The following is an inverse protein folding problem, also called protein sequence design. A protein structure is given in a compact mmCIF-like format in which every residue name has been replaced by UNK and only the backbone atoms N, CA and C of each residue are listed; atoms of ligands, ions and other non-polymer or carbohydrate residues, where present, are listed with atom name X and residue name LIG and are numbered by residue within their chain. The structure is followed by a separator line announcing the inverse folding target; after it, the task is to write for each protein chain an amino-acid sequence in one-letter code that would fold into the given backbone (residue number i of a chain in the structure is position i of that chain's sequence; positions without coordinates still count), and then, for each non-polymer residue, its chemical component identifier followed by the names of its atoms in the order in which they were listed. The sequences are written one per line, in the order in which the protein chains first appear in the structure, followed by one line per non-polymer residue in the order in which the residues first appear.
data_IF_887207458883
#
_entry.id   IF_887207458883
#
_cell.length_a   1.000
_cell.length_b   1.000
_cell.length_c   1.000
_cell.angle_alpha   90.00
_cell.angle_beta   90.00
_cell.angle_gamma   90.00
#
_symmetry.space_group_name_H-M   'P 1'
#
loop_
_entity.id
_entity.type
_entity.pdbx_description
1 polymer ?
#
# COMPACT_ATOMS: atom_id res chain seq x y z
N UNK A 1 -0.94 15.46 14.33
CA UNK A 1 0.14 14.12 13.71
C UNK A 1 0.70 14.58 12.92
N UNK A 2 1.93 14.44 13.02
CA UNK A 2 2.96 15.12 11.93
C UNK A 2 2.98 14.39 10.50
N UNK A 3 2.03 13.75 10.19
CA UNK A 3 1.48 13.07 8.61
C UNK A 3 0.00 13.54 8.44
N UNK A 4 -0.55 14.45 8.97
CA UNK A 4 -2.22 14.55 9.02
C UNK A 4 -2.48 14.92 7.65
N UNK A 5 -1.71 14.36 6.37
CA UNK A 5 -2.26 14.39 5.18
C UNK A 5 -1.56 13.89 4.41
N UNK A 6 0.19 13.35 4.19
CA UNK A 6 1.20 12.96 3.02
C UNK A 6 0.94 11.67 3.47
N UNK A 7 0.11 10.95 2.96
CA UNK A 7 0.14 9.23 3.43
C UNK A 7 1.40 8.68 2.61
N UNK A 8 1.90 9.48 1.11
CA UNK A 8 3.04 8.31 0.82
C UNK A 8 3.36 7.01 0.42
N UNK A 9 2.87 6.36 1.23
CA UNK A 9 2.79 5.35 1.32
C UNK A 9 1.57 4.51 0.62
N UNK A 10 1.00 3.59 -0.19
CA UNK A 10 -0.34 3.56 -0.90
C UNK A 10 -0.84 2.70 0.30
N UNK A 11 -0.27 1.65 1.03
CA UNK A 11 -0.55 1.19 2.41
C UNK A 11 -1.30 1.63 3.70
N UNK A 12 -0.87 2.99 3.32
CA UNK A 12 -1.52 4.01 4.65
C UNK A 12 -2.11 4.56 4.30
N UNK A 13 -2.07 4.88 2.71
CA UNK A 13 -4.20 5.52 2.32
C UNK A 13 -5.08 3.98 1.69
N UNK A 14 -4.68 2.79 1.63
CA UNK A 14 -5.33 1.91 1.89
C UNK A 14 -6.02 1.24 3.08
N UNK A 15 -5.23 1.90 4.37
CA UNK A 15 -5.92 1.66 5.63
C UNK A 15 -6.91 2.73 5.45
N UNK A 16 -6.85 4.17 5.51
CA UNK A 16 -7.46 5.15 5.52
C UNK A 16 -8.92 4.59 4.99
N UNK A 17 -8.35 4.10 3.71
CA UNK A 17 -10.24 4.02 2.82
C UNK A 17 -10.95 2.82 3.55
N UNK A 18 -10.15 1.80 4.06
CA UNK A 18 -10.76 0.37 4.81
C UNK A 18 -11.27 1.03 6.42
N UNK A 19 -10.58 1.77 6.75
CA UNK A 19 -11.10 2.24 8.02
C UNK A 19 -11.92 3.61 8.16
N UNK A 20 -12.04 3.70 7.53
CA UNK A 20 -13.12 5.13 6.76
C UNK A 20 -14.36 5.09 6.67
N UNK A 21 -15.28 5.53 6.48
CA UNK A 21 -16.88 5.37 5.90
C UNK A 21 -16.50 5.16 4.79
N UNK A 22 -16.76 3.71 4.76
CA UNK A 22 -17.02 2.81 3.34
C UNK A 22 -18.09 3.41 2.17
N UNK A 23 -19.22 4.22 2.54
CA UNK A 23 -20.07 4.55 1.87
C UNK A 23 -19.88 5.82 1.39
N UNK A 24 -19.15 6.46 1.78
CA UNK A 24 -18.57 7.82 1.47
C UNK A 24 -18.07 8.11 -0.14
N UNK A 25 -18.49 8.23 -1.19
CA UNK A 25 -17.61 8.26 -2.34
C UNK A 25 -17.43 9.22 -2.61
N UNK A 26 -16.96 10.18 -2.28
CA UNK A 26 -16.26 11.59 -2.10
C UNK A 26 -14.86 11.05 -1.41
N UNK A 27 -14.92 10.58 -0.23
CA UNK A 27 -13.70 9.88 1.10
C UNK A 27 -12.92 9.33 0.14
N UNK A 28 -13.94 8.04 -0.83
CA UNK A 28 -12.84 6.96 -1.54
C UNK A 28 -12.20 8.03 -2.70
N UNK A 29 -13.04 8.66 -3.73
CA UNK A 29 -12.04 9.27 -4.71
C UNK A 29 -11.13 10.37 -4.52
N UNK A 30 -11.18 10.62 -3.25
CA UNK A 30 -10.01 11.55 -2.52
C UNK A 30 -8.81 10.21 -2.38
N UNK A 31 -8.82 9.50 -1.64
CA UNK A 31 -8.26 8.38 -1.53
C UNK A 31 -7.73 8.00 -2.60
N UNK A 32 -8.68 7.33 -3.62
CA UNK A 32 -8.26 7.21 -4.95
C UNK A 32 -7.00 8.11 -5.52
N UNK A 33 -7.32 9.36 -5.59
CA UNK A 33 -6.35 9.91 -6.24
C UNK A 33 -5.11 10.32 -6.01
N UNK A 34 -5.32 9.96 -4.38
CA UNK A 34 -3.66 10.08 -3.59
C UNK A 34 -2.96 8.73 -3.92
N UNK A 35 -3.28 7.86 -3.85
CA UNK A 35 -3.41 6.56 -4.33
C UNK A 35 -2.48 6.40 -5.87
N UNK A 36 -3.13 7.48 -7.08
CA UNK A 36 -2.64 7.21 -8.25
C UNK A 36 -1.79 8.54 -7.90
N UNK A 37 -1.55 9.84 -7.61
CA UNK A 37 -0.63 10.53 -7.24
C UNK A 37 0.87 9.91 -6.62
N UNK A 38 0.29 8.65 -5.80
CA UNK A 38 2.00 7.73 -5.67
C UNK A 38 2.29 7.34 -6.50
N UNK A 39 1.53 6.64 -7.15
CA UNK A 39 1.85 5.78 -8.35
C UNK A 39 2.95 6.43 -9.37
N UNK A 40 2.16 7.99 -9.66
CA UNK A 40 3.12 8.83 -10.15
C UNK A 40 4.15 9.10 -9.80
N UNK A 41 4.29 9.66 -8.81
CA UNK A 41 5.81 9.93 -8.11
C UNK A 41 6.38 9.37 -7.81
N UNK A 42 6.04 7.52 -7.62
CA UNK A 42 6.94 6.55 -7.49
C UNK A 42 7.70 6.18 -8.64
N UNK A 43 6.87 6.43 -9.87
CA UNK A 43 7.54 6.58 -11.62
C UNK A 43 8.78 7.78 -11.40
N UNK A 44 7.99 9.04 -11.21
CA UNK A 44 9.08 9.71 -11.22
C UNK A 44 10.39 9.65 -10.35
N UNK A 45 10.57 8.95 -9.12
CA UNK A 45 11.65 8.82 -8.55
C UNK A 45 12.20 7.60 -9.16
N UNK A 46 11.56 6.77 -9.39
CA UNK A 46 12.63 5.51 -10.29
C UNK A 46 13.39 5.87 -11.67
N UNK A 47 12.41 6.63 -12.23
CA UNK A 47 13.30 7.58 -13.70
C UNK A 47 14.30 8.45 -13.30
N UNK A 48 14.45 9.05 -12.49
CA UNK A 48 15.17 9.57 -11.51
C UNK A 48 16.60 8.80 -10.97
N UNK A 49 16.29 8.30 -10.27
CA UNK A 49 17.36 7.21 -9.44
C UNK A 49 18.07 6.42 -10.76
N UNK A 50 17.37 5.86 -11.47
CA UNK A 50 18.08 5.01 -13.00
C UNK A 50 18.85 5.85 -13.68
N UNK A 51 18.46 6.60 -13.85
CA UNK A 51 18.75 7.55 -15.41
C UNK A 51 17.70 7.61 -16.71
N UNK A 52 16.77 7.37 -16.16
CA UNK A 52 15.73 6.65 -17.26
C UNK A 52 15.46 5.12 -17.47
N UNK A 53 16.38 4.38 -17.19
CA UNK A 53 16.28 3.36 -17.49
C UNK A 53 16.45 2.12 -16.63
N UNK A 54 14.79 1.85 -16.43
CA UNK A 54 14.65 0.65 -15.27
C UNK A 54 14.96 -0.92 -15.49
N UNK A 55 15.42 -0.97 -16.41
CA UNK A 55 15.49 -2.66 -16.76
C UNK A 55 14.92 -3.18 -16.84
N UNK A 56 14.87 -4.64 -16.92
CA UNK A 56 13.91 -6.04 -17.09
C UNK A 56 13.40 -6.21 -15.47
N UNK A 57 11.79 -6.44 -15.53
CA UNK A 57 10.84 -6.67 -14.94
C UNK A 57 10.18 -7.62 -14.65
N UNK A 58 10.19 -8.62 -13.88
CA UNK A 58 9.30 -9.73 -13.91
C UNK A 58 7.83 -10.04 -13.68
N UNK A 59 7.35 -10.00 -14.83
CA UNK A 59 5.86 -10.26 -15.10
C UNK A 59 5.05 -10.74 -13.69
N UNK A 60 3.80 -10.12 -13.03
CA UNK A 60 3.39 -10.78 -12.35
C UNK A 60 2.65 -11.52 -13.03
N UNK A 61 2.26 -12.88 -12.10
CA UNK A 61 0.64 -13.72 -12.53
C UNK A 61 -0.48 -12.82 -11.84
N UNK A 62 -1.27 -12.69 -13.04
CA UNK A 62 -2.84 -11.85 -12.57
C UNK A 62 -3.48 -13.11 -11.85
N UNK A 63 -4.37 -12.37 -10.73
CA UNK A 63 -4.98 -13.23 -9.96
C UNK A 63 -4.78 -14.54 -9.01
N UNK A 64 -3.53 -14.33 -9.20
CA UNK A 64 -2.37 -15.21 -8.22
C UNK A 64 -3.45 -15.30 -6.31
N UNK A 65 -3.45 -16.51 -5.82
CA UNK A 65 -3.61 -16.26 -4.47
C UNK A 65 -2.56 -17.08 -3.87
N UNK A 66 -2.16 -16.81 -2.86
CA UNK A 66 -1.18 -17.36 -2.07
C UNK A 66 -2.10 -16.69 -0.24
N UNK A 67 -2.30 -17.65 0.40
CA UNK A 67 -3.23 -18.08 1.67
C UNK A 67 -2.23 -17.46 2.52
N UNK A 68 -0.80 -17.95 2.62
CA UNK A 68 -0.10 -17.51 3.63
C UNK A 68 0.10 -16.11 3.23
N UNK A 69 0.80 -15.24 1.87
CA UNK A 69 0.74 -14.22 1.71
C UNK A 69 -0.33 -13.36 2.34
N UNK A 70 -1.54 -13.84 1.87
CA UNK A 70 -2.49 -13.13 2.10
C UNK A 70 -2.89 -12.84 3.42
N UNK A 71 -2.44 -13.89 4.55
CA UNK A 71 -2.78 -14.02 5.68
C UNK A 71 -2.13 -12.52 6.40
N UNK A 72 -0.15 -12.91 5.71
CA UNK A 72 0.77 -12.11 6.22
C UNK A 72 0.61 -10.59 6.40
N UNK A 73 0.15 -10.47 5.14
CA UNK A 73 -0.47 -9.14 5.07
C UNK A 73 -1.66 -8.61 5.58
N UNK A 74 -2.62 -9.51 5.98
CA UNK A 74 -3.91 -8.80 6.51
C UNK A 74 -2.82 -8.69 8.13
N UNK A 75 -2.05 -9.62 8.57
CA UNK A 75 -1.57 -9.59 9.55
C UNK A 75 -0.32 -8.10 9.92
N UNK A 76 0.07 -8.34 9.07
CA UNK A 76 1.21 -7.01 8.76
C UNK A 76 0.04 -5.43 9.00
N UNK A 77 -1.09 -5.31 8.02
CA UNK A 77 -1.74 -4.11 8.14
C UNK A 77 -2.46 -4.06 9.25
N UNK A 78 -2.70 -4.78 10.24
CA UNK A 78 -3.38 -4.72 11.62
C UNK A 78 -2.13 -4.50 12.34
N UNK A 79 -1.12 -5.10 12.42
CA UNK A 79 0.51 -4.30 12.80
C UNK A 79 0.66 -2.47 12.72
N UNK A 80 0.36 -2.55 11.73
CA UNK A 80 0.91 -1.27 11.02
C UNK A 80 0.05 -0.12 12.09
N UNK A 81 -1.21 -0.66 11.36
CA UNK A 81 -2.39 0.61 11.84
C UNK A 81 -2.25 0.50 13.12
N UNK A 82 -2.33 -0.42 14.14
CA UNK A 82 -1.81 -0.45 15.73
C UNK A 82 -1.23 0.46 15.89
N UNK A 83 0.19 0.74 15.78
CA UNK A 83 0.95 1.58 15.53
C UNK A 83 0.85 2.69 14.93
N UNK A 84 0.34 2.81 13.84
CA UNK A 84 0.20 4.05 13.24
C UNK A 84 -0.88 4.90 13.38
N UNK A 85 -1.92 4.65 15.12
CA UNK A 85 -2.87 4.86 15.20
C UNK A 85 -2.82 5.48 17.37
N UNK A 86 -1.54 4.10 17.34
CA UNK A 86 -1.58 4.45 18.65
C UNK A 86 -0.08 5.22 19.32
N UNK A 87 0.75 5.63 18.11
CA UNK A 87 2.03 5.80 18.77
C UNK A 87 2.27 6.96 17.64
N UNK A 88 3.62 7.74 18.21
CA UNK A 88 3.57 8.93 17.70
C UNK A 88 4.19 8.38 15.81
N UNK A 89 4.66 9.07 15.36
CA UNK A 89 3.93 9.34 13.61
C UNK A 89 5.57 8.61 13.32
N UNK A 90 6.77 8.81 14.22
CA UNK A 90 7.88 8.57 14.16
C UNK A 90 8.07 7.05 14.02
N UNK A 91 7.61 6.22 14.66
CA UNK A 91 7.50 5.34 15.37
C UNK A 91 6.91 4.42 14.56
N UNK A 92 6.26 5.39 13.87
CA UNK A 92 5.49 4.10 12.23
C UNK A 92 6.28 4.08 11.32
N UNK A 93 7.58 4.59 11.01
CA UNK A 93 8.64 4.70 10.26
C UNK A 93 9.16 3.19 10.53
N UNK A 94 9.73 3.05 12.20
CA UNK A 94 10.24 1.98 12.78
C UNK A 94 9.52 0.87 11.88
N UNK A 95 8.23 0.75 12.04
CA UNK A 95 7.35 -0.39 11.47
C UNK A 95 7.40 -0.55 10.20
N UNK A 96 7.29 0.61 9.62
CA UNK A 96 7.54 0.06 8.04
C UNK A 96 8.67 -0.29 7.56
N UNK A 97 9.78 0.02 8.36
CA UNK A 97 10.81 -0.78 8.23
C UNK A 97 11.04 -2.13 8.54
N UNK A 98 10.45 -2.57 9.51
CA UNK A 98 10.08 -4.02 10.14
C UNK A 98 9.32 -4.63 9.13
N UNK A 99 8.42 -4.46 8.89
CA UNK A 99 7.32 -4.88 7.74
C UNK A 99 8.04 -5.11 6.54
N UNK A 100 8.93 -4.03 5.78
CA UNK A 100 9.60 -4.18 4.84
C UNK A 100 8.81 -4.30 3.45
N UNK A 101 9.10 -5.19 2.45
CA UNK A 101 7.82 -5.25 1.48
C UNK A 101 6.44 -5.85 2.11
N UNK A 102 6.65 -6.73 2.88
CA UNK A 102 4.95 -6.95 3.17
C UNK A 102 3.90 -6.02 3.19
N UNK A 103 4.26 -4.97 3.21
CA UNK A 103 3.69 -3.63 3.39
C UNK A 103 3.84 -2.60 2.51
N UNK A 104 4.79 -2.96 1.07
CA UNK A 104 5.59 -1.85 0.53
C UNK A 104 5.40 -1.71 -0.62
N UNK A 105 4.23 -1.63 -1.09
CA UNK A 105 3.55 -1.85 -2.50
C UNK A 105 3.71 -0.91 -3.62
N UNK A 106 4.59 0.26 -3.18
CA UNK A 106 4.52 1.38 -4.62
C UNK A 106 5.11 1.38 -5.54
N UNK A 107 6.46 0.80 -5.03
CA UNK A 107 7.54 0.58 -6.33
C UNK A 107 7.29 -0.56 -7.13
N UNK A 108 6.43 -1.52 -7.20
CA UNK A 108 6.01 -3.02 -7.94
C UNK A 108 5.14 -2.11 -8.91
N UNK A 109 4.27 -1.26 -8.67
CA UNK A 109 3.46 -0.94 -9.88
C UNK A 109 4.38 -0.01 -10.63
N UNK A 110 5.05 0.86 -10.09
CA UNK A 110 5.78 1.96 -10.64
C UNK A 110 6.86 1.45 -11.29
N UNK A 111 7.27 0.41 -11.36
CA UNK A 111 8.23 -0.27 -12.27
C UNK A 111 7.55 -1.39 -13.11
N UNK A 112 6.28 -2.08 -13.10
CA UNK A 112 5.64 -2.44 -14.14
C UNK A 112 5.37 -1.31 -15.28
N UNK A 113 5.38 -0.29 -14.83
CA UNK A 113 4.72 0.60 -15.46
C UNK A 113 6.01 1.55 -16.47
N UNK A 114 6.88 1.22 -16.08
CA UNK A 114 8.43 1.88 -16.77
C UNK A 114 9.61 1.09 -17.43
N UNK A 115 9.38 -0.45 -16.55
CA UNK A 115 10.58 -1.10 -17.12
C UNK A 115 10.02 -1.97 -17.83
N UNK A 116 11.13 -2.59 -19.06
CA UNK A 116 10.78 -3.50 -19.85
C UNK A 116 10.51 -5.15 -19.11
N UNK A 117 9.63 -5.37 -19.79
CA UNK A 117 9.00 -7.18 -19.76
C UNK A 117 7.63 -7.44 -18.67
N UNK A 118 7.17 -6.48 -18.01
CA UNK A 118 6.26 -5.96 -16.96
C UNK A 118 5.20 -6.11 -17.72
N UNK A 119 3.58 -6.95 -16.84
CA UNK A 119 2.77 -6.75 -17.49
C UNK A 119 2.12 -5.67 -16.54
N UNK A 120 1.61 -4.96 -16.50
CA UNK A 120 0.79 -3.62 -16.08
C UNK A 120 -0.53 -4.02 -15.55
N UNK A 121 -1.05 -5.12 -15.99
CA UNK A 121 -2.64 -5.37 -16.01
C UNK A 121 -2.53 -6.24 -14.40
N UNK A 122 -1.87 -7.75 -14.71
CA UNK A 122 -1.48 -8.32 -13.67
C UNK A 122 -0.69 -7.52 -13.07
N UNK A 123 0.44 -6.65 -12.92
CA UNK A 123 1.00 -5.67 -11.54
C UNK A 123 -0.23 -4.80 -10.90
N UNK A 124 -1.44 -4.24 -11.69
CA UNK A 124 -1.90 -3.49 -10.97
C UNK A 124 -3.44 -4.29 -10.07
N UNK A 125 -3.39 -5.68 -10.54
CA UNK A 125 -4.18 -6.48 -9.98
C UNK A 125 -3.77 -6.87 -8.67
N UNK A 126 -2.31 -7.56 -8.61
CA UNK A 126 -1.80 -7.57 -7.43
C UNK A 126 -1.73 -6.43 -6.40
N UNK A 127 -1.33 -5.34 -7.05
CA UNK A 127 -1.07 -4.30 -6.05
C UNK A 127 -2.36 -3.45 -5.57
N UNK A 128 -3.59 -3.98 -6.29
CA UNK A 128 -4.96 -3.14 -5.45
C UNK A 128 -5.14 -4.64 -4.79
N UNK A 129 -5.02 -5.73 -4.64
CA UNK A 129 -5.66 -6.95 -4.13
C UNK A 129 -4.40 -6.87 -2.63
N UNK A 130 -3.21 -6.36 -2.84
CA UNK A 130 -2.36 -6.46 -1.73
C UNK A 130 -2.78 -5.14 -0.52
N UNK A 131 -3.02 -3.99 -1.35
CA UNK A 131 -3.57 -3.04 -0.73
C UNK A 131 -4.97 -3.41 -0.07
N UNK A 132 -5.79 -3.66 -0.18
CA UNK A 132 -7.05 -4.28 -0.13
C UNK A 132 -6.51 -5.22 1.14
N UNK A 133 -6.13 -6.12 1.16
CA UNK A 133 -5.64 -6.88 2.29
C UNK A 133 -5.55 -6.28 3.40
N UNK A 134 -4.19 -5.51 3.27
CA UNK A 134 -3.33 -4.58 3.74
C UNK A 134 -4.49 -3.81 4.91
N UNK A 135 -5.24 -2.72 4.20
CA UNK A 135 -6.58 -2.52 4.95
C UNK A 135 -7.03 -2.93 5.59
N UNK A 136 -7.51 -4.33 5.64
CA UNK A 136 -9.17 -5.38 5.95
C UNK A 136 -8.04 -5.58 7.28
N UNK A 137 -6.70 -5.58 7.20
CA UNK A 137 -5.33 -5.82 8.59
C UNK A 137 -5.85 -4.51 9.43
N UNK A 138 -6.13 -3.16 8.88
CA UNK A 138 -6.15 -2.43 9.22
C UNK A 138 -7.50 -1.69 9.89
N UNK A 139 -8.51 -2.37 9.08
CA UNK A 139 -9.96 -2.30 9.67
C UNK A 139 -9.93 -3.36 10.69
N UNK A 140 -9.92 -4.82 11.01
CA UNK A 140 -9.93 -5.55 11.57
C UNK A 140 -9.11 -5.20 12.75
N UNK A 141 -8.16 -4.30 13.30
CA UNK A 141 -7.42 -4.07 14.01
C UNK A 141 -8.14 -2.70 15.27
N UNK A 142 -8.66 -1.76 14.18
CA UNK A 142 -9.57 -0.94 14.83
C UNK A 142 -10.90 -1.49 15.27
N UNK A 143 -11.40 -2.56 14.43
CA UNK A 143 -13.18 -3.13 15.24
C UNK A 143 -12.48 -4.32 16.39
N UNK A 144 -11.33 -4.84 16.32
CA UNK A 144 -11.09 -5.97 17.38
C UNK A 144 -11.09 -4.62 18.64
N UNK A 145 -10.09 -3.46 18.64
CA UNK A 145 -10.43 -2.55 19.80
C UNK A 145 -11.43 -2.00 20.24
N UNK A 146 -12.40 -2.11 19.58
CA UNK A 146 -13.88 -1.54 19.92
C UNK A 146 -14.70 -2.64 20.62
N UNK A 147 -14.49 -3.44 20.49
CA UNK A 147 -15.07 -4.40 21.13
C UNK A 147 -14.22 -5.13 22.98
N UNK A 148 -13.66 -4.58 23.45
CA UNK A 148 -12.95 -4.53 24.28
C UNK A 148 -13.00 -3.49 25.05
#
# INVERSE_FOLDING_TARGET
MAISGAHILPMITWGHIMTGDLSDSDGWMDNGTRLVSQVIGAVLALMLVNSGDVGDVVAADMWSFDMWGALGMIAGGALLWTVYDRCDAWVTAFVVLALGTMVGGASGMAEALVGSGGDIAASASNWVVDGVLVGVGALASVKIADMV
#
